data_IF_467980499081
#
_entry.id   IF_467980499081
#
_cell.length_a   1.000
_cell.length_b   1.000
_cell.length_c   1.000
_cell.angle_alpha   90.00
_cell.angle_beta   90.00
_cell.angle_gamma   90.00
#
_symmetry.space_group_name_H-M   'P 1'
#
loop_
_entity.id
_entity.type
_entity.pdbx_description
1 polymer ?
#
# COMPACT_ATOMS: atom_id res chain seq x y z
N UNK A 1 -32.49 -19.60 5.67
CA UNK A 1 -31.65 -19.33 5.50
C UNK A 1 -31.11 -17.82 6.26
N UNK A 2 -30.16 -17.69 7.38
CA UNK A 2 -29.85 -17.19 8.39
C UNK A 2 -28.88 -15.93 7.99
N UNK A 3 -28.87 -15.00 7.89
CA UNK A 3 -27.93 -13.51 7.31
C UNK A 3 -26.85 -13.72 8.74
N UNK A 4 -25.68 -13.90 8.65
CA UNK A 4 -24.93 -13.89 9.71
C UNK A 4 -24.23 -12.67 9.59
N UNK A 5 -23.96 -11.74 10.79
CA UNK A 5 -22.83 -10.39 10.96
C UNK A 5 -21.54 -10.92 9.96
N UNK A 6 -20.70 -9.69 9.63
CA UNK A 6 -19.60 -10.12 9.40
C UNK A 6 -18.88 -8.50 9.89
N UNK A 7 -17.23 -9.12 10.58
CA UNK A 7 -16.51 -7.72 10.60
C UNK A 7 -15.64 -8.22 10.33
N UNK A 8 -14.64 -7.14 9.90
CA UNK A 8 -13.71 -6.77 8.75
C UNK A 8 -12.11 -7.28 10.05
N UNK A 9 -11.51 -8.88 10.20
CA UNK A 9 -10.44 -8.58 11.32
C UNK A 9 -9.32 -9.22 10.50
N UNK A 10 -8.23 -7.84 9.53
CA UNK A 10 -7.20 -8.45 9.01
C UNK A 10 -6.05 -8.92 10.58
N UNK A 11 -5.58 -10.03 10.27
CA UNK A 11 -4.24 -10.70 11.00
C UNK A 11 -3.23 -9.78 11.05
N UNK A 12 -2.21 -9.62 12.34
CA UNK A 12 -1.45 -8.61 12.34
C UNK A 12 -0.57 -9.14 11.55
N UNK A 13 0.02 -10.27 10.93
CA UNK A 13 0.81 -11.23 10.44
C UNK A 13 0.82 -10.55 8.66
N UNK A 14 -0.74 -9.83 8.55
CA UNK A 14 -0.61 -9.35 7.18
C UNK A 14 -0.39 -8.54 6.64
N UNK A 15 -0.32 -7.52 8.05
CA UNK A 15 0.48 -6.14 8.05
C UNK A 15 1.55 -6.56 7.95
N UNK A 16 2.19 -6.96 8.67
CA UNK A 16 3.69 -6.82 8.78
C UNK A 16 4.52 -7.52 7.63
N UNK A 17 3.31 -8.90 6.67
CA UNK A 17 3.98 -9.07 5.20
C UNK A 17 3.82 -7.76 4.73
N UNK A 18 2.85 -7.00 4.90
CA UNK A 18 3.01 -5.86 3.25
C UNK A 18 4.33 -5.19 4.14
N UNK A 19 3.80 -4.76 5.31
CA UNK A 19 5.49 -3.77 5.33
C UNK A 19 6.59 -4.25 5.20
N UNK A 20 7.07 -5.30 5.54
CA UNK A 20 8.28 -6.09 4.61
C UNK A 20 8.36 -6.09 3.28
N UNK A 21 6.94 -6.25 2.74
CA UNK A 21 7.24 -5.94 1.34
C UNK A 21 7.23 -4.35 0.87
N UNK A 22 6.66 -3.73 1.37
CA UNK A 22 6.94 -2.36 0.78
C UNK A 22 8.42 -1.87 1.24
N UNK A 23 8.73 -2.58 2.22
CA UNK A 23 10.56 -2.17 2.89
C UNK A 23 11.30 -2.47 1.55
N UNK A 24 10.98 -3.77 0.91
CA UNK A 24 11.63 -4.40 0.00
C UNK A 24 11.67 -4.20 -1.03
N UNK A 25 11.12 -3.18 -1.82
CA UNK A 25 10.30 -2.59 -3.50
C UNK A 25 11.50 -2.21 -3.97
N UNK A 26 11.73 -3.04 -4.78
CA UNK A 26 12.61 -2.57 -5.78
C UNK A 26 12.17 -1.50 -7.26
N UNK A 27 12.43 -0.96 -7.29
CA UNK A 27 12.08 0.32 -7.89
C UNK A 27 12.33 0.44 -9.67
N UNK A 28 11.65 -0.04 -10.46
CA UNK A 28 11.74 -0.09 -11.99
C UNK A 28 12.72 2.08 -12.35
N UNK A 29 13.44 2.00 -13.32
CA UNK A 29 13.81 3.40 -13.78
C UNK A 29 12.55 3.68 -14.57
N UNK A 30 12.69 5.24 -14.49
CA UNK A 30 11.66 6.04 -15.29
C UNK A 30 12.40 6.68 -16.52
N UNK A 31 11.68 6.82 -17.75
CA UNK A 31 11.87 7.58 -18.70
C UNK A 31 12.01 9.33 -18.13
N UNK A 32 13.07 9.68 -18.43
CA UNK A 32 13.30 11.47 -18.14
C UNK A 32 12.42 11.83 -18.40
N UNK A 33 11.23 12.89 -18.03
CA UNK A 33 10.17 13.65 -18.32
C UNK A 33 8.64 12.76 -18.80
N UNK A 34 8.80 11.51 -18.65
CA UNK A 34 7.42 10.84 -19.04
C UNK A 34 6.13 11.10 -17.61
N UNK A 35 6.53 11.77 -17.04
CA UNK A 35 5.45 12.38 -16.23
C UNK A 35 4.20 11.35 -15.52
N UNK A 36 2.68 11.40 -16.10
CA UNK A 36 2.08 10.26 -16.12
C UNK A 36 1.83 9.81 -17.43
N UNK A 37 2.66 10.38 -18.61
CA UNK A 37 2.01 9.82 -19.83
C UNK A 37 1.89 8.51 -20.09
N UNK A 38 2.86 7.52 -19.27
CA UNK A 38 3.12 5.83 -19.51
C UNK A 38 2.91 5.53 -18.49
N UNK A 39 1.82 5.56 -18.08
CA UNK A 39 1.16 5.13 -16.89
C UNK A 39 1.79 5.78 -14.99
N UNK A 40 1.34 5.40 -13.82
CA UNK A 40 2.31 5.78 -12.82
C UNK A 40 3.28 6.23 -12.67
N UNK A 41 3.48 7.71 -12.29
CA UNK A 41 4.55 8.74 -11.93
C UNK A 41 5.30 8.39 -10.91
N UNK A 42 6.94 7.87 -11.21
CA UNK A 42 7.37 6.79 -10.10
C UNK A 42 7.89 7.50 -8.99
N UNK A 43 8.01 8.91 -9.27
CA UNK A 43 8.21 9.68 -7.97
C UNK A 43 6.85 10.01 -6.84
N UNK A 44 6.16 10.19 -7.64
CA UNK A 44 4.66 9.98 -6.68
C UNK A 44 4.47 8.47 -6.36
N UNK A 45 4.42 7.76 -6.94
CA UNK A 45 4.16 6.40 -6.43
C UNK A 45 5.02 6.08 -5.31
N UNK A 46 6.43 6.66 -5.56
CA UNK A 46 7.14 6.43 -4.43
C UNK A 46 7.35 7.41 -2.79
N UNK A 47 6.50 7.82 -3.04
CA UNK A 47 5.91 9.04 -2.26
C UNK A 47 4.66 8.73 -1.55
N UNK A 48 3.88 7.59 -2.57
CA UNK A 48 2.21 7.32 -1.72
C UNK A 48 2.97 6.03 -0.99
N UNK A 49 3.89 5.37 -1.18
CA UNK A 49 5.05 4.07 -0.90
C UNK A 49 5.06 4.42 0.39
N UNK A 50 5.97 5.34 0.30
CA UNK A 50 6.35 5.84 1.90
C UNK A 50 5.44 5.88 2.81
N UNK A 51 4.77 7.09 2.62
CA UNK A 51 3.60 7.28 3.31
C UNK A 51 2.77 6.37 3.77
N UNK A 52 2.53 5.24 2.90
CA UNK A 52 1.72 3.87 3.71
C UNK A 52 2.50 3.17 4.41
N UNK A 53 3.47 2.92 4.03
CA UNK A 53 4.59 1.97 4.99
C UNK A 53 4.82 2.82 6.36
N UNK A 54 4.75 4.16 6.96
CA UNK A 54 5.40 4.78 7.67
C UNK A 54 4.23 5.64 8.53
N UNK A 55 3.09 5.93 8.14
CA UNK A 55 2.40 6.99 8.49
C UNK A 55 0.97 6.47 8.12
N UNK A 56 0.53 5.65 7.22
CA UNK A 56 -1.02 4.79 7.02
C UNK A 56 -1.30 3.80 7.91
N UNK A 57 -2.18 4.44 9.17
CA UNK A 57 -2.59 3.44 10.29
C UNK A 57 -3.67 2.88 9.60
N UNK A 58 -3.82 1.58 9.39
CA UNK A 58 -4.63 0.13 8.74
C UNK A 58 -5.74 -0.02 9.96
N UNK A 59 -5.23 0.54 11.90
CA UNK A 59 -5.89 -0.27 12.45
C UNK A 59 -7.40 1.16 12.78
N UNK A 60 -6.84 1.97 12.55
CA UNK A 60 -7.98 2.81 12.76
C UNK A 60 -8.71 2.80 10.80
N UNK A 61 -8.62 2.50 10.59
CA UNK A 61 -9.46 2.58 9.39
C UNK A 61 -10.25 0.93 9.22
N UNK A 62 -10.03 -0.08 9.82
CA UNK A 62 -10.31 -1.28 10.08
C UNK A 62 -11.63 -1.01 11.00
N UNK A 63 -12.58 -0.86 10.53
CA UNK A 63 -14.15 -0.30 11.19
C UNK A 63 -15.64 0.36 10.14
#
# INVERSE_FOLDING_TARGET
MTIKPFAIAVPQATLDDLHARLARTRWPDEATGAGWSMGTNGGYLKQLVDYWQTSYDWRAHEA
#
